data_IF_682334970817
#
_entry.id   IF_682334970817
#
_cell.length_a   1.000
_cell.length_b   1.000
_cell.length_c   1.000
_cell.angle_alpha   90.00
_cell.angle_beta   90.00
_cell.angle_gamma   90.00
#
_symmetry.space_group_name_H-M   'P 1'
#
loop_
_entity.id
_entity.type
_entity.pdbx_description
1 polymer ?
#
# COMPACT_ATOMS: atom_id res chain seq x y z
N UNK A 1 27.35 -36.05 20.67
CA UNK A 1 27.28 -34.83 20.88
C UNK A 1 27.08 -33.85 19.60
N UNK A 2 25.62 -33.74 18.74
CA UNK A 2 25.88 -32.83 17.75
C UNK A 2 25.66 -31.69 17.75
N UNK A 3 26.04 -30.63 17.60
CA UNK A 3 25.86 -29.11 17.34
C UNK A 3 25.40 -28.85 16.12
N UNK A 4 24.02 -28.52 16.51
CA UNK A 4 23.60 -27.69 15.08
C UNK A 4 23.57 -26.48 15.15
N UNK A 5 24.21 -26.41 14.00
CA UNK A 5 24.44 -24.42 13.22
C UNK A 5 23.26 -24.47 12.81
N UNK A 6 22.50 -23.57 13.47
CA UNK A 6 21.41 -22.98 13.14
C UNK A 6 21.40 -21.93 11.85
N UNK A 7 21.84 -21.72 10.82
CA UNK A 7 22.07 -20.82 9.17
C UNK A 7 21.15 -19.67 9.35
N UNK A 8 21.12 -19.18 10.40
CA UNK A 8 19.88 -17.94 9.92
C UNK A 8 20.41 -17.25 9.06
N UNK A 9 20.12 -17.50 7.61
CA UNK A 9 19.89 -16.40 6.49
C UNK A 9 19.14 -15.14 6.66
N UNK A 10 19.39 -14.12 6.94
CA UNK A 10 18.97 -12.50 7.35
C UNK A 10 18.87 -12.19 5.47
N UNK A 11 17.74 -12.73 4.65
CA UNK A 11 17.24 -11.81 3.86
C UNK A 11 16.42 -10.58 4.33
N UNK A 12 17.34 -9.34 4.35
CA UNK A 12 17.44 -7.72 4.52
C UNK A 12 16.02 -7.56 3.26
N UNK A 13 14.88 -8.04 3.47
CA UNK A 13 13.95 -7.25 2.32
C UNK A 13 13.71 -5.11 2.84
N UNK A 14 14.05 -4.58 1.40
CA UNK A 14 14.09 -3.59 1.57
C UNK A 14 12.11 -3.24 0.99
N UNK A 15 12.14 -2.49 2.56
CA UNK A 15 10.38 -2.07 2.23
C UNK A 15 10.64 -0.65 2.30
N UNK A 16 10.27 -0.21 0.55
CA UNK A 16 10.24 1.51 1.13
C UNK A 16 8.98 1.88 1.27
N UNK A 17 8.80 1.58 2.49
CA UNK A 17 7.33 2.70 3.09
C UNK A 17 7.80 4.23 3.02
N UNK A 18 7.29 4.77 2.09
CA UNK A 18 7.19 6.18 1.72
C UNK A 18 5.60 6.34 3.04
N UNK A 19 5.91 7.24 3.87
CA UNK A 19 4.98 7.64 4.95
C UNK A 19 4.75 9.20 4.28
N UNK A 20 3.45 9.32 3.81
CA UNK A 20 2.96 10.70 3.55
C UNK A 20 2.93 11.55 5.07
N UNK A 21 3.92 12.80 5.05
CA UNK A 21 4.01 13.54 6.50
C UNK A 21 2.95 14.71 5.87
N UNK A 22 1.96 15.40 6.60
CA UNK A 22 0.96 16.37 6.84
C UNK A 22 1.72 17.22 6.57
N UNK A 23 1.55 18.20 5.60
CA UNK A 23 1.99 19.51 5.50
C UNK A 23 1.21 20.25 7.17
N UNK A 24 1.98 21.47 7.54
CA UNK A 24 2.24 22.07 8.66
C UNK A 24 1.92 23.20 8.33
N UNK A 25 0.78 24.02 8.35
CA UNK A 25 0.67 26.01 8.36
C UNK A 25 1.35 26.61 8.11
N UNK A 26 1.55 27.60 7.21
CA UNK A 26 2.33 28.72 7.13
C UNK A 26 2.41 29.65 8.54
N UNK A 27 3.27 29.90 8.96
CA UNK A 27 3.87 31.02 10.17
C UNK A 27 4.64 31.81 9.69
N UNK A 28 3.99 33.08 9.77
CA UNK A 28 4.48 34.24 9.08
C UNK A 28 5.51 35.10 10.06
N UNK A 29 6.72 35.38 8.94
CA UNK A 29 7.26 36.48 9.95
C UNK A 29 8.61 36.54 10.25
N UNK A 30 9.54 36.68 9.90
CA UNK A 30 11.16 36.14 10.31
C UNK A 30 12.11 36.92 9.54
N UNK A 31 12.84 37.75 9.74
CA UNK A 31 13.77 38.77 8.83
C UNK A 31 14.53 37.83 8.17
N UNK A 32 15.02 38.34 7.12
CA UNK A 32 16.29 38.11 6.24
C UNK A 32 17.71 38.06 7.43
N UNK A 33 18.36 36.64 7.23
CA UNK A 33 19.19 36.24 8.11
C UNK A 33 20.44 36.16 6.52
N UNK A 34 21.69 36.67 6.57
CA UNK A 34 21.96 37.17 5.80
C UNK A 34 23.17 35.17 5.43
N UNK A 35 22.64 35.00 3.94
CA UNK A 35 23.19 34.01 3.50
C UNK A 35 24.55 33.23 3.64
N UNK A 36 25.01 32.50 4.19
CA UNK A 36 26.70 32.07 4.86
C UNK A 36 27.16 31.71 3.25
N UNK A 37 28.53 32.12 3.15
CA UNK A 37 28.94 31.68 1.48
C UNK A 37 28.63 30.07 1.63
N UNK A 38 28.63 29.80 0.63
CA UNK A 38 28.52 28.49 0.19
C UNK A 38 29.51 27.93 0.11
N UNK A 39 29.92 26.38 0.85
CA UNK A 39 31.78 26.16 1.05
C UNK A 39 32.10 25.66 -0.41
N UNK A 40 33.41 26.64 -0.42
CA UNK A 40 34.33 26.49 -2.05
C UNK A 40 34.17 24.83 -2.61
N UNK A 41 33.56 24.51 -3.57
CA UNK A 41 34.00 23.05 -4.33
C UNK A 41 34.89 22.73 -4.59
N UNK A 42 35.59 21.58 -4.13
CA UNK A 42 37.37 21.43 -4.04
C UNK A 42 37.18 20.83 -5.58
N UNK A 43 38.50 21.36 -5.86
CA UNK A 43 38.90 21.00 -7.26
C UNK A 43 38.14 19.87 -7.91
N UNK A 44 37.76 19.17 -9.15
CA UNK A 44 36.96 18.09 -9.24
C UNK A 44 38.06 17.28 -9.80
N UNK A 45 38.94 16.87 -9.18
CA UNK A 45 40.08 15.66 -9.57
C UNK A 45 39.25 14.53 -10.54
N UNK A 46 40.01 15.00 -11.70
CA UNK A 46 39.53 13.93 -12.74
C UNK A 46 39.94 12.67 -12.50
N UNK A 47 39.46 11.75 -11.74
CA UNK A 47 39.96 10.19 -11.98
C UNK A 47 39.86 9.89 -13.23
N UNK A 48 40.60 9.28 -13.81
CA UNK A 48 40.43 8.57 -15.09
C UNK A 48 40.24 7.08 -15.19
N UNK A 49 39.94 6.48 -16.24
CA UNK A 49 39.53 5.25 -15.86
C UNK A 49 40.22 4.12 -15.76
N UNK A 50 41.50 4.32 -15.86
CA UNK A 50 42.26 3.65 -15.36
C UNK A 50 43.22 3.97 -14.03
N UNK A 51 42.82 4.81 -13.55
CA UNK A 51 42.97 5.25 -12.22
C UNK A 51 42.35 4.14 -11.01
N UNK A 52 43.77 4.18 -10.01
CA UNK A 52 43.19 3.27 -8.99
C UNK A 52 42.08 3.77 -7.76
N UNK A 53 40.96 3.18 -7.70
CA UNK A 53 40.33 3.84 -7.19
C UNK A 53 39.74 3.36 -5.55
N UNK A 54 40.33 1.56 -5.60
CA UNK A 54 40.55 1.07 -4.44
C UNK A 54 41.72 0.33 -4.55
N UNK A 55 42.23 0.19 -3.48
CA UNK A 55 43.64 -0.18 -3.26
C UNK A 55 43.44 -0.99 -1.75
N UNK A 56 43.67 -2.69 -2.19
CA UNK A 56 43.57 -3.36 -1.22
C UNK A 56 45.07 -3.86 -0.67
N UNK A 57 45.76 -3.32 0.19
CA UNK A 57 46.77 -3.80 1.17
C UNK A 57 47.13 -4.93 1.61
N UNK A 58 48.44 -5.77 1.94
CA UNK A 58 48.49 -7.13 2.40
C UNK A 58 47.81 -8.15 1.49
N UNK A 59 46.79 -7.75 0.50
CA UNK A 59 46.60 -8.91 -0.53
C UNK A 59 46.45 -9.03 -1.52
N UNK A 60 46.99 -9.59 -1.87
CA UNK A 60 47.82 -10.32 -3.32
C UNK A 60 47.75 -11.51 -4.04
N UNK A 61 47.74 -11.93 -5.16
CA UNK A 61 47.43 -13.19 -5.80
C UNK A 61 49.41 -13.99 -5.54
N UNK A 62 50.09 -13.34 -5.31
CA UNK A 62 51.11 -13.83 -5.13
C UNK A 62 51.67 -13.60 -3.49
N UNK A 63 51.51 -14.93 -3.23
CA UNK A 63 51.77 -15.58 -2.21
C UNK A 63 53.19 -15.41 -1.14
N UNK A 64 53.98 -14.48 -1.98
CA UNK A 64 55.57 -14.40 -2.26
C UNK A 64 55.80 -13.04 -1.56
N UNK A 65 54.83 -12.09 -2.14
CA UNK A 65 54.88 -10.77 -1.91
C UNK A 65 54.20 -10.45 -0.61
N UNK A 66 54.97 -9.69 0.03
CA UNK A 66 54.43 -8.91 1.61
C UNK A 66 54.70 -7.49 1.73
N UNK A 67 53.86 -6.71 2.49
CA UNK A 67 53.87 -5.21 3.01
C UNK A 67 53.55 -4.87 1.76
N UNK A 68 53.97 -3.87 1.61
CA UNK A 68 53.81 -2.94 0.11
C UNK A 68 53.80 -3.46 -1.48
N UNK A 69 54.40 -4.07 -1.51
CA UNK A 69 54.46 -5.14 -2.13
C UNK A 69 53.16 -6.04 -2.80
N UNK A 70 52.61 -6.61 -1.77
CA UNK A 70 51.33 -7.20 -1.73
C UNK A 70 50.27 -6.39 -1.71
N UNK A 71 49.57 -5.62 -3.14
CA UNK A 71 48.59 -5.30 -3.27
C UNK A 71 48.07 -5.46 -4.23
N UNK A 72 46.66 -5.37 -4.57
CA UNK A 72 45.53 -5.56 -5.32
C UNK A 72 44.89 -4.44 -5.91
N UNK A 73 44.77 -3.56 -6.49
CA UNK A 73 44.43 -2.22 -7.36
C UNK A 73 42.60 -2.35 -8.23
N UNK A 74 42.05 -1.78 -7.80
CA UNK A 74 41.02 -1.85 -8.74
C UNK A 74 41.15 -0.56 -9.43
N UNK A 75 40.47 -0.44 -10.41
CA UNK A 75 40.67 0.96 -11.56
C UNK A 75 39.14 1.16 -11.26
N UNK A 76 38.65 2.37 -11.53
CA UNK A 76 37.80 3.13 -11.60
C UNK A 76 36.25 2.58 -12.65
N UNK A 77 37.32 1.98 -13.99
CA UNK A 77 35.98 1.36 -15.17
C UNK A 77 36.22 0.05 -14.84
N UNK A 78 36.56 -0.95 -13.39
CA UNK A 78 36.66 -1.94 -12.92
C UNK A 78 35.24 -2.01 -11.92
N UNK A 79 35.53 -0.88 -11.37
CA UNK A 79 34.27 -0.74 -10.10
C UNK A 79 33.30 0.21 -10.70
N UNK A 80 33.36 1.25 -11.99
CA UNK A 80 32.42 0.94 -12.38
C UNK A 80 31.50 0.55 -12.99
N UNK A 81 31.92 -0.41 -13.83
CA UNK A 81 31.69 -1.65 -14.30
C UNK A 81 30.44 -2.44 -13.28
N UNK A 82 31.07 -2.56 -12.42
CA UNK A 82 30.11 -3.37 -10.99
C UNK A 82 29.06 -2.11 -10.49
N UNK A 83 29.27 -1.36 -9.85
CA UNK A 83 28.55 -0.45 -9.84
C UNK A 83 27.33 -0.33 -10.73
N UNK A 84 27.80 -0.19 -12.06
CA UNK A 84 26.56 0.32 -12.71
C UNK A 84 25.64 -1.15 -12.92
N UNK A 85 26.40 -2.19 -13.04
CA UNK A 85 25.83 -3.91 -13.39
C UNK A 85 24.73 -4.01 -11.90
N UNK A 86 25.34 -3.55 -11.06
CA UNK A 86 24.47 -3.78 -9.49
C UNK A 86 23.35 -2.37 -9.40
N UNK A 87 23.26 -1.59 -9.44
CA UNK A 87 22.47 -0.20 -9.91
C UNK A 87 22.66 0.61 -10.45
N UNK A 88 22.64 1.08 -11.92
CA UNK A 88 22.30 2.10 -12.74
C UNK A 88 22.43 3.49 -11.71
N UNK A 89 23.71 4.61 -11.99
CA UNK A 89 23.06 5.96 -11.26
C UNK A 89 23.42 5.95 -9.51
N UNK A 90 24.28 5.06 -9.29
CA UNK A 90 24.50 5.46 -7.43
C UNK A 90 24.97 6.43 -7.18
N UNK A 91 24.67 6.89 -6.08
CA UNK A 91 24.84 8.17 -5.58
C UNK A 91 26.60 8.00 -5.02
N UNK A 92 27.71 8.99 -4.55
CA UNK A 92 28.79 8.83 -4.37
C UNK A 92 28.70 8.21 -3.15
N UNK A 93 27.87 8.27 -2.08
CA UNK A 93 27.64 7.64 -0.80
C UNK A 93 27.27 6.13 -0.55
N UNK A 94 26.66 5.82 -1.64
CA UNK A 94 26.37 4.36 -2.21
C UNK A 94 27.40 3.40 -2.70
N UNK A 95 28.18 4.10 -3.63
CA UNK A 95 29.18 3.83 -4.20
C UNK A 95 30.72 3.44 -3.16
N UNK A 96 30.92 4.15 -2.40
CA UNK A 96 31.52 4.47 -1.40
C UNK A 96 31.37 2.94 -0.10
N UNK A 97 29.62 3.29 -0.28
CA UNK A 97 29.35 1.67 0.66
C UNK A 97 29.77 0.16 -0.05
N UNK A 98 29.14 0.64 -1.04
CA UNK A 98 30.00 -0.66 -2.03
C UNK A 98 31.16 -0.72 -2.49
N UNK A 99 32.10 -0.14 -2.37
CA UNK A 99 33.73 -0.45 -2.44
C UNK A 99 34.15 -0.29 -1.07
N UNK A 100 33.72 -0.48 -0.09
CA UNK A 100 34.06 -0.72 1.27
C UNK A 100 33.46 -2.48 1.18
N UNK A 101 32.31 -3.06 0.93
CA UNK A 101 31.68 -4.45 1.19
C UNK A 101 32.41 -4.90 -0.12
N UNK A 102 32.54 -4.44 -1.48
CA UNK A 102 32.97 -5.38 -2.10
C UNK A 102 34.22 -5.67 -1.93
N UNK A 103 35.46 -4.81 -1.21
CA UNK A 103 36.67 -5.10 -0.88
C UNK A 103 36.73 -6.14 -0.13
N UNK A 104 35.89 -6.42 1.12
CA UNK A 104 35.42 -7.06 2.20
C UNK A 104 35.60 -8.32 1.67
N UNK A 105 33.98 -8.60 0.30
CA UNK A 105 33.85 -9.73 0.07
C UNK A 105 35.30 -10.51 -0.94
N UNK A 106 35.64 -9.43 -1.55
CA UNK A 106 36.84 -10.25 -2.73
C UNK A 106 37.79 -10.60 -1.64
N UNK A 107 38.40 -10.07 -0.81
CA UNK A 107 38.90 -10.85 0.35
C UNK A 107 38.84 -11.87 0.90
N UNK A 108 37.25 -12.30 1.20
CA UNK A 108 36.76 -13.52 1.64
C UNK A 108 36.43 -14.95 0.87
N UNK A 109 36.09 -14.11 -0.69
CA UNK A 109 35.85 -15.05 -1.59
C UNK A 109 37.57 -15.44 -1.61
N UNK A 110 38.21 -14.81 -2.22
CA UNK A 110 39.92 -15.60 -2.38
C UNK A 110 40.19 -16.90 -1.37
N UNK A 111 39.90 -16.44 -0.11
CA UNK A 111 40.62 -16.95 0.81
C UNK A 111 39.51 -18.60 0.97
N UNK A 112 38.40 -18.33 0.46
CA UNK A 112 37.47 -19.40 0.67
C UNK A 112 37.66 -20.79 -0.65
N UNK A 113 38.02 -19.57 -1.99
CA UNK A 113 38.27 -20.55 -2.83
C UNK A 113 39.82 -21.02 -2.72
N UNK A 114 41.11 -20.57 -1.68
CA UNK A 114 42.30 -21.06 -1.49
C UNK A 114 41.49 -22.06 -0.34
N UNK A 115 40.56 -22.33 0.23
CA UNK A 115 40.33 -23.47 1.05
C UNK A 115 39.09 -24.33 0.13
N UNK A 116 39.32 -24.37 -1.13
CA UNK A 116 38.66 -25.62 -2.12
C UNK A 116 36.99 -25.42 -1.64
N UNK A 117 36.37 -24.44 -0.58
CA UNK A 117 35.29 -24.36 -0.67
C UNK A 117 33.76 -24.01 -1.95
N UNK A 118 34.27 -23.72 -2.88
CA UNK A 118 34.02 -23.74 -4.61
C UNK A 118 33.74 -24.37 -5.13
N UNK A 119 35.20 -26.21 -4.55
CA UNK A 119 35.01 -27.59 -5.38
C UNK A 119 33.25 -27.93 -4.77
N UNK A 120 33.07 -27.97 -3.42
CA UNK A 120 31.95 -28.44 -2.85
C UNK A 120 30.20 -28.52 -3.87
N UNK A 121 29.92 -29.71 -4.11
CA UNK A 121 28.95 -30.04 -5.14
C UNK A 121 27.74 -29.21 -4.88
N UNK A 122 27.32 -28.77 -3.40
CA UNK A 122 26.24 -27.91 -2.85
C UNK A 122 26.71 -26.25 -3.14
N UNK A 123 27.96 -25.89 -4.13
CA UNK A 123 28.33 -24.97 -4.46
C UNK A 123 27.65 -24.25 -5.72
N UNK A 124 27.86 -25.37 -6.52
CA UNK A 124 27.22 -25.62 -8.02
C UNK A 124 25.62 -25.04 -7.70
N UNK A 125 25.08 -26.39 -6.90
CA UNK A 125 24.02 -26.28 -6.91
C UNK A 125 23.20 -24.32 -6.61
N UNK A 126 23.76 -24.52 -5.72
CA UNK A 126 23.76 -22.54 -5.27
C UNK A 126 23.94 -21.63 -6.40
N UNK A 127 24.89 -21.45 -7.09
CA UNK A 127 25.32 -20.97 -8.03
C UNK A 127 24.12 -20.85 -8.92
N UNK A 128 23.61 -22.44 -9.42
CA UNK A 128 22.56 -22.99 -10.48
C UNK A 128 21.33 -21.89 -9.61
N UNK A 129 20.61 -21.81 -8.68
CA UNK A 129 19.99 -21.57 -8.29
C UNK A 129 20.25 -19.80 -7.72
N UNK A 130 20.88 -18.98 -7.34
CA UNK A 130 21.59 -17.71 -7.95
C UNK A 130 20.85 -17.56 -9.01
N UNK A 131 21.97 -18.22 -10.06
CA UNK A 131 21.46 -17.47 -11.80
C UNK A 131 20.09 -17.69 -12.11
N UNK A 132 19.22 -19.17 -11.37
CA UNK A 132 17.88 -18.71 -11.61
C UNK A 132 17.21 -17.38 -11.20
N UNK A 133 17.48 -17.19 -10.12
CA UNK A 133 16.54 -15.54 -9.30
C UNK A 133 17.24 -14.78 -9.90
N UNK A 134 18.38 -14.77 -10.31
CA UNK A 134 19.06 -13.21 -11.35
C UNK A 134 18.57 -13.53 -12.53
N UNK A 135 18.14 -14.31 -13.40
CA UNK A 135 17.42 -14.31 -14.53
C UNK A 135 16.27 -14.09 -14.90
N UNK A 136 15.45 -13.98 -13.45
CA UNK A 136 13.94 -14.23 -12.96
C UNK A 136 13.84 -12.94 -12.87
N UNK A 137 14.90 -11.81 -12.28
CA UNK A 137 14.59 -10.96 -11.70
C UNK A 137 14.75 -9.54 -12.91
N UNK A 138 15.95 -9.63 -13.96
CA UNK A 138 15.96 -9.50 -15.11
C UNK A 138 14.94 -9.44 -16.24
N UNK A 139 13.98 -10.40 -15.89
CA UNK A 139 12.87 -10.94 -17.14
C UNK A 139 11.79 -9.86 -16.21
N UNK A 140 12.08 -9.58 -15.13
CA UNK A 140 10.52 -8.61 -14.30
C UNK A 140 11.38 -7.37 -14.32
N UNK A 141 11.79 -6.81 -14.67
CA UNK A 141 12.29 -5.61 -14.50
C UNK A 141 12.40 -5.16 -16.12
N UNK A 142 12.56 -6.13 -16.97
CA UNK A 142 12.31 -6.31 -18.70
C UNK A 142 10.87 -5.85 -19.17
N UNK A 143 10.09 -6.42 -18.01
CA UNK A 143 8.70 -6.69 -18.48
C UNK A 143 8.23 -5.31 -17.95
N UNK A 144 8.76 -5.08 -16.53
CA UNK A 144 8.33 -3.69 -16.11
C UNK A 144 8.49 -2.55 -17.33
N UNK A 145 9.68 -2.39 -17.82
CA UNK A 145 10.39 -1.07 -18.64
C UNK A 145 9.31 -1.67 -20.32
N UNK A 146 8.88 -2.73 -20.74
CA UNK A 146 7.96 -2.79 -21.63
C UNK A 146 7.36 -2.42 -21.42
N UNK A 147 6.31 -2.73 -20.57
CA UNK A 147 4.85 -2.32 -19.62
C UNK A 147 4.68 -1.19 -20.07
N UNK A 148 5.95 -0.38 -19.58
CA UNK A 148 6.25 1.38 -19.44
C UNK A 148 6.11 1.74 -20.67
N UNK A 149 6.20 1.46 -22.37
CA UNK A 149 6.49 1.84 -22.68
C UNK A 149 4.97 2.11 -23.69
N UNK A 150 3.95 3.05 -23.01
CA UNK A 150 2.12 3.17 -23.53
C UNK A 150 2.70 4.44 -24.61
N UNK A 151 2.10 4.48 -25.78
CA UNK A 151 1.95 5.41 -26.65
C UNK A 151 0.77 5.97 -26.40
N UNK A 152 0.47 7.76 -27.46
CA UNK A 152 -0.08 7.98 -27.35
C UNK A 152 -1.29 7.71 -27.91
N UNK A 153 -1.61 6.89 -29.19
CA UNK A 153 -2.53 6.25 -29.29
C UNK A 153 -3.24 5.19 -28.40
N UNK A 154 -2.21 4.30 -27.79
CA UNK A 154 -2.82 3.25 -27.03
C UNK A 154 -3.90 3.64 -25.82
N UNK A 155 -3.25 5.25 -25.60
CA UNK A 155 -3.88 6.50 -24.11
C UNK A 155 -5.55 6.40 -24.80
N UNK A 156 -5.56 6.76 -26.26
CA UNK A 156 -6.69 7.59 -27.25
C UNK A 156 -7.37 6.06 -27.34
N UNK A 157 -7.06 5.22 -27.51
CA UNK A 157 -7.83 3.90 -27.94
C UNK A 157 -8.18 3.70 -26.77
N UNK A 158 -7.50 3.31 -25.74
CA UNK A 158 -8.85 2.89 -24.00
C UNK A 158 -9.46 3.67 -24.03
N UNK A 159 -8.98 5.22 -23.74
CA UNK A 159 -10.12 6.62 -23.14
C UNK A 159 -11.13 6.03 -23.96
N UNK A 160 -11.27 6.38 -25.40
CA UNK A 160 -12.68 6.03 -26.46
C UNK A 160 -13.39 4.59 -25.83
N UNK A 161 -12.81 4.09 -25.69
CA UNK A 161 -12.97 2.38 -25.04
C UNK A 161 -13.78 2.40 -23.78
N UNK A 162 -13.57 3.42 -23.00
CA UNK A 162 -13.92 3.26 -21.34
C UNK A 162 -13.94 5.10 -20.87
N UNK A 163 -14.64 5.69 -21.99
CA UNK A 163 -15.02 7.36 -21.41
C UNK A 163 -16.18 6.82 -20.64
N UNK A 164 -17.28 6.33 -20.24
CA UNK A 164 -17.95 6.30 -18.92
C UNK A 164 -17.23 5.60 -17.41
N UNK A 165 -16.07 5.38 -17.84
CA UNK A 165 -15.52 5.17 -16.52
C UNK A 165 -14.98 6.23 -16.38
N UNK A 166 -14.78 7.36 -17.19
CA UNK A 166 -14.26 8.76 -16.23
C UNK A 166 -15.36 9.68 -16.34
N UNK A 167 -16.43 9.54 -16.28
CA UNK A 167 -17.54 10.51 -16.12
C UNK A 167 -17.37 10.53 -14.37
N UNK A 168 -17.56 11.36 -14.38
CA UNK A 168 -17.47 12.36 -12.61
C UNK A 168 -18.51 12.96 -12.33
N UNK A 169 -19.01 12.61 -10.72
CA UNK A 169 -20.30 13.11 -10.38
C UNK A 169 -20.66 13.58 -9.10
N UNK A 170 -21.25 14.60 -8.90
CA UNK A 170 -21.73 15.22 -7.55
C UNK A 170 -22.71 14.85 -7.16
N UNK A 171 -22.91 14.52 -6.26
CA UNK A 171 -24.21 13.52 -5.40
C UNK A 171 -24.18 14.27 -3.68
N UNK A 172 -25.88 14.81 -3.56
CA UNK A 172 -25.97 14.69 -2.75
C UNK A 172 -26.28 13.52 -2.07
N UNK A 173 -26.11 12.80 -1.11
CA UNK A 173 -26.23 11.21 -0.88
C UNK A 173 -27.53 11.28 0.88
N UNK A 174 -28.33 10.86 1.13
CA UNK A 174 -29.01 11.06 2.19
C UNK A 174 -29.15 9.29 2.29
N UNK A 175 -28.57 9.20 3.68
CA UNK A 175 -28.35 7.86 4.51
C UNK A 175 -29.25 7.72 5.66
N UNK A 176 -30.27 6.66 6.06
CA UNK A 176 -31.05 6.38 6.58
C UNK A 176 -30.85 5.19 7.21
N UNK A 177 -30.43 5.07 8.28
CA UNK A 177 -30.41 3.63 9.25
C UNK A 177 -30.84 2.93 9.65
N UNK A 178 -30.88 1.49 8.80
CA UNK A 178 -31.62 0.50 8.91
C UNK A 178 -32.54 0.05 10.23
N UNK A 179 -31.70 0.14 11.59
CA UNK A 179 -32.60 0.11 12.33
C UNK A 179 -32.80 1.85 13.54
N UNK A 180 -33.87 1.59 13.77
CA UNK A 180 -33.76 2.92 15.23
C UNK A 180 -32.79 2.14 16.67
N UNK A 181 -32.47 2.97 16.88
CA UNK A 181 -31.63 2.84 18.46
C UNK A 181 -32.54 2.45 19.47
N UNK A 182 -32.97 1.39 19.64
CA UNK A 182 -33.06 0.76 20.70
C UNK A 182 -32.95 1.07 22.23
N UNK A 183 -33.13 2.07 23.16
CA UNK A 183 -32.98 2.49 24.32
C UNK A 183 -33.85 1.87 25.64
N UNK A 184 -33.51 0.32 25.90
CA UNK A 184 -34.33 -0.18 26.78
C UNK A 184 -34.11 0.38 28.23
N UNK A 185 -35.04 0.43 28.88
CA UNK A 185 -34.71 1.19 30.27
C UNK A 185 -34.27 0.03 31.41
N UNK A 186 -33.62 1.30 31.92
CA UNK A 186 -32.87 0.03 32.97
C UNK A 186 -33.48 0.13 34.34
N UNK A 187 -34.05 -1.17 34.18
CA UNK A 187 -35.04 -1.81 35.68
C UNK A 187 -34.24 -0.96 36.91
N UNK A 188 -34.72 -0.33 37.50
CA UNK A 188 -34.51 0.17 39.16
C UNK A 188 -33.73 -1.40 39.87
N UNK A 189 -33.16 -1.34 40.12
CA UNK A 189 -32.55 -2.12 41.09
C UNK A 189 -33.41 -2.01 42.34
N UNK A 190 -33.96 -3.23 42.97
CA UNK A 190 -34.34 -3.32 43.95
C UNK A 190 -33.76 -2.76 45.28
N UNK A 191 -34.39 -2.31 45.99
CA UNK A 191 -33.82 -1.36 47.00
C UNK A 191 -32.82 -2.43 48.37
N UNK A 192 -31.41 -2.41 48.06
CA UNK A 192 -30.57 -3.38 48.70
C UNK A 192 -29.50 -4.54 47.72
N UNK A 193 -29.65 -3.97 46.44
CA UNK A 193 -28.87 -4.56 45.86
C UNK A 193 -27.74 -4.07 45.64
N UNK A 194 -26.17 -4.55 46.08
CA UNK A 194 -25.17 -3.86 45.64
C UNK A 194 -24.87 -3.20 44.36
N UNK A 195 -24.47 -2.15 43.95
CA UNK A 195 -24.22 -1.30 42.92
C UNK A 195 -23.45 -1.76 41.72
N UNK A 196 -24.19 -2.86 41.04
CA UNK A 196 -23.46 -3.72 40.27
C UNK A 196 -24.27 -3.02 39.10
N UNK A 197 -23.46 -2.43 38.15
CA UNK A 197 -24.08 -1.60 36.77
C UNK A 197 -24.57 -2.84 35.49
N UNK A 198 -25.65 -3.33 35.98
CA UNK A 198 -26.67 -4.16 34.98
C UNK A 198 -26.65 -3.48 33.74
N UNK A 199 -25.95 -3.99 32.84
CA UNK A 199 -26.08 -3.43 31.49
C UNK A 199 -27.52 -3.58 31.27
N UNK A 200 -28.10 -2.73 30.45
CA UNK A 200 -29.59 -2.99 29.83
C UNK A 200 -29.37 -3.98 29.07
N UNK A 201 -30.53 -5.15 29.35
CA UNK A 201 -31.07 -6.56 28.45
C UNK A 201 -30.76 -6.13 26.94
N UNK A 202 -30.30 -7.44 26.37
CA UNK A 202 -30.33 -6.85 24.68
C UNK A 202 -31.36 -6.85 24.23
N UNK A 203 -31.63 -6.15 23.11
CA UNK A 203 -32.84 -6.24 22.57
C UNK A 203 -33.75 -7.02 22.16
N UNK A 204 -34.74 -7.52 22.41
CA UNK A 204 -35.76 -8.98 21.89
C UNK A 204 -35.88 -8.72 19.88
N UNK A 205 -35.78 -10.21 19.51
CA UNK A 205 -35.91 -10.10 17.98
C UNK A 205 -37.06 -9.52 17.61
N UNK A 206 -38.09 -9.40 18.46
CA UNK A 206 -39.60 -8.18 17.98
C UNK A 206 -39.27 -7.01 17.81
N UNK A 207 -38.50 -6.56 19.39
CA UNK A 207 -38.05 -4.89 18.88
C UNK A 207 -37.13 -4.47 18.11
N UNK A 208 -36.40 -5.82 17.72
CA UNK A 208 -35.33 -5.29 15.95
C UNK A 208 -36.39 -5.43 14.97
N UNK A 209 -36.90 -6.46 14.75
CA UNK A 209 -37.92 -6.07 13.74
C UNK A 209 -38.59 -5.11 13.54
N UNK A 210 -39.30 -4.94 13.92
CA UNK A 210 -40.00 -3.40 15.02
C UNK A 210 -39.06 -1.97 14.44
N UNK A 211 -38.47 -1.43 15.22
CA UNK A 211 -37.20 -0.93 14.73
C UNK A 211 -36.61 -0.96 13.26
N UNK A 212 -36.67 -2.00 12.98
CA UNK A 212 -36.11 -2.24 11.48
C UNK A 212 -37.04 -1.67 10.09
N UNK A 213 -38.59 -2.08 10.68
CA UNK A 213 -40.26 -1.02 9.66
C UNK A 213 -39.92 -0.08 10.10
N UNK A 214 -40.00 0.09 11.44
CA UNK A 214 -39.99 1.84 11.26
C UNK A 214 -39.32 2.55 10.52
N UNK A 215 -37.93 2.17 10.57
CA UNK A 215 -36.71 2.69 9.41
C UNK A 215 -36.55 2.79 8.22
N UNK A 216 -37.34 1.80 7.94
CA UNK A 216 -38.36 1.37 6.73
C UNK A 216 -38.95 2.07 6.13
N UNK A 217 -40.07 2.70 6.71
CA UNK A 217 -41.27 3.70 6.49
C UNK A 217 -40.64 5.46 6.66
N UNK A 218 -39.03 5.37 7.48
CA UNK A 218 -38.60 7.01 7.75
C UNK A 218 -38.06 6.52 5.80
N UNK A 219 -37.22 5.89 5.72
CA UNK A 219 -36.40 5.71 4.78
C UNK A 219 -37.48 6.23 3.11
N UNK A 220 -38.64 5.51 3.01
CA UNK A 220 -39.83 5.74 2.44
C UNK A 220 -40.15 6.69 2.10
N UNK A 221 -40.31 7.82 3.54
CA UNK A 221 -40.65 9.29 3.50
C UNK A 221 -39.89 9.90 2.82
N UNK A 222 -38.44 9.53 3.33
CA UNK A 222 -37.02 10.85 3.05
C UNK A 222 -37.26 10.85 1.41
N UNK A 223 -37.56 9.25 0.91
CA UNK A 223 -37.20 8.87 -0.64
C UNK A 223 -38.37 10.14 -1.50
N UNK A 224 -39.55 9.99 -0.70
CA UNK A 224 -40.42 10.78 -1.19
C UNK A 224 -40.14 12.55 -1.33
N UNK A 225 -40.03 12.75 0.30
CA UNK A 225 -39.64 14.53 0.55
C UNK A 225 -38.27 14.43 -0.65
N UNK A 226 -37.63 13.73 -0.91
CA UNK A 226 -36.31 14.14 -1.84
C UNK A 226 -36.42 14.11 -3.22
N UNK A 227 -37.51 13.15 -3.83
CA UNK A 227 -38.32 13.39 -5.39
C UNK A 227 -39.01 14.83 -5.36
N UNK A 228 -39.50 15.24 -3.84
CA UNK A 228 -40.32 16.75 -3.97
C UNK A 228 -39.10 17.77 -3.90
N UNK A 229 -37.98 17.57 -3.68
CA UNK A 229 -36.95 18.96 -4.09
C UNK A 229 -36.49 18.75 -2.66
N UNK A 230 -37.01 18.77 -1.35
CA UNK A 230 -36.42 19.01 -0.09
C UNK A 230 -34.85 19.51 -0.07
N UNK A 231 -34.39 19.48 0.87
CA UNK A 231 -33.07 19.65 1.15
C UNK A 231 -32.59 18.52 1.68
N UNK A 232 -31.77 18.04 1.20
CA UNK A 232 -30.70 16.57 1.52
C UNK A 232 -30.03 16.97 3.03
N UNK A 233 -29.76 17.90 3.36
CA UNK A 233 -28.79 17.74 4.63
C UNK A 233 -29.97 17.87 5.72
N UNK A 234 -31.46 18.88 5.53
CA UNK A 234 -32.48 19.05 6.17
C UNK A 234 -32.82 17.24 6.47
N UNK A 235 -33.00 16.60 5.61
CA UNK A 235 -33.50 15.00 5.32
C UNK A 235 -33.14 14.13 5.44
N UNK A 236 -31.40 14.08 5.90
CA UNK A 236 -30.32 13.28 6.66
C UNK A 236 -30.80 13.93 7.97
N UNK A 237 -30.71 15.15 8.44
CA UNK A 237 -31.19 15.46 9.94
C UNK A 237 -32.31 14.84 10.79
N UNK A 238 -33.01 15.05 9.76
CA UNK A 238 -34.41 13.97 9.97
C UNK A 238 -34.48 12.84 10.19
N UNK A 239 -33.56 11.74 8.84
CA UNK A 239 -33.55 10.77 9.12
C UNK A 239 -32.48 10.24 10.58
N UNK A 240 -31.55 11.11 10.89
CA UNK A 240 -30.81 10.71 11.93
C UNK A 240 -31.66 10.98 13.71
N UNK A 241 -32.77 11.85 13.65
CA UNK A 241 -33.65 12.39 14.72
C UNK A 241 -34.77 11.26 14.78
N UNK A 242 -35.28 10.53 13.61
CA UNK A 242 -35.60 9.34 13.70
C UNK A 242 -35.24 7.89 14.08
N UNK A 243 -33.86 7.72 13.78
CA UNK A 243 -33.13 6.63 14.26
C UNK A 243 -32.56 6.56 15.77
N UNK A 244 -32.79 7.93 16.15
CA UNK A 244 -32.33 8.64 17.26
C UNK A 244 -30.94 8.98 17.54
N UNK A 245 -30.51 9.34 16.75
CA UNK A 245 -28.58 9.87 16.58
C UNK A 245 -28.61 11.24 16.20
N UNK A 246 -29.65 11.95 17.05
CA UNK A 246 -29.51 13.75 16.97
C UNK A 246 -28.41 14.14 16.36
N UNK A 247 -27.11 13.96 16.70
CA UNK A 247 -25.77 14.39 17.10
C UNK A 247 -25.22 13.85 16.17
N UNK A 248 -25.26 12.96 14.94
CA UNK A 248 -24.94 12.90 13.60
C UNK A 248 -24.51 14.39 12.95
N UNK A 249 -23.64 14.10 11.91
CA UNK A 249 -23.08 14.75 11.25
C UNK A 249 -24.00 14.78 9.92
N UNK A 250 -24.73 16.23 9.59
CA UNK A 250 -25.75 16.07 8.20
C UNK A 250 -25.12 16.28 7.19
N UNK A 251 -23.78 16.62 6.51
CA UNK A 251 -23.60 16.68 5.60
C UNK A 251 -23.15 15.56 4.45
N UNK A 252 -24.32 15.80 3.12
CA UNK A 252 -25.18 14.94 2.23
C UNK A 252 -23.76 14.91 0.88
N UNK A 253 -23.25 15.97 1.34
CA UNK A 253 -22.03 16.03 -0.32
C UNK A 253 -21.26 15.03 -0.38
N UNK A 254 -21.04 14.87 -1.44
CA UNK A 254 -20.12 13.23 -2.46
C UNK A 254 -19.40 14.01 -3.75
N UNK A 255 -18.56 14.48 -3.61
CA UNK A 255 -17.80 14.86 -4.65
C UNK A 255 -16.52 13.71 -5.34
N UNK A 256 -16.34 14.33 -6.70
CA UNK A 256 -15.23 13.61 -7.37
C UNK A 256 -15.62 11.86 -7.76
N UNK A 257 -17.34 11.61 -7.25
CA UNK A 257 -17.72 10.48 -7.13
C UNK A 257 -17.66 9.29 -8.79
N UNK A 258 -16.66 8.78 -9.13
CA UNK A 258 -16.98 7.75 -10.59
C UNK A 258 -17.47 6.47 -10.30
N UNK A 259 -17.90 5.86 -11.33
CA UNK A 259 -18.35 4.56 -11.23
C UNK A 259 -17.71 3.54 -10.75
N UNK A 260 -16.63 3.74 -11.36
CA UNK A 260 -15.71 2.90 -10.72
C UNK A 260 -15.54 2.81 -9.25
N UNK A 261 -15.44 3.80 -8.08
CA UNK A 261 -15.62 4.16 -6.87
C UNK A 261 -16.73 3.49 -6.02
N UNK A 262 -17.89 3.38 -7.07
CA UNK A 262 -19.29 2.76 -6.19
C UNK A 262 -18.76 1.44 -5.60
N UNK A 263 -19.84 1.12 -4.84
CA UNK A 263 -20.36 -0.41 -4.58
C UNK A 263 -21.38 -1.03 -5.92
N UNK A 264 -21.06 -1.93 -6.34
CA UNK A 264 -21.69 -2.82 -7.26
C UNK A 264 -23.34 -2.14 -7.59
N UNK A 265 -24.01 -2.69 -6.15
CA UNK A 265 -25.43 -2.17 -5.81
C UNK A 265 -25.80 -0.54 -6.21
N UNK A 266 -24.70 0.49 -6.12
CA UNK A 266 -25.16 1.73 -5.97
C UNK A 266 -24.29 2.30 -7.64
N UNK A 267 -24.00 1.89 -8.73
CA UNK A 267 -23.40 2.45 -10.03
C UNK A 267 -24.64 2.63 -10.98
N UNK A 268 -25.77 2.13 -10.81
CA UNK A 268 -26.67 2.67 -11.25
C UNK A 268 -27.18 4.40 -10.87
N UNK A 269 -26.56 5.06 -10.42
CA UNK A 269 -26.71 6.52 -9.89
C UNK A 269 -26.14 7.27 -10.64
N UNK A 270 -24.88 6.75 -11.36
CA UNK A 270 -23.83 7.64 -12.41
C UNK A 270 -25.06 8.07 -13.77
N UNK A 271 -26.28 7.22 -13.81
CA UNK A 271 -27.24 7.29 -15.29
C UNK A 271 -28.13 8.37 -14.67
N UNK A 272 -28.31 8.69 -13.49
CA UNK A 272 -29.06 9.97 -13.76
C UNK A 272 -28.84 11.20 -14.01
N UNK A 273 -30.03 12.10 -13.99
CA UNK A 273 -29.54 13.20 -14.61
C UNK A 273 -28.82 14.18 -13.80
N UNK A 274 -28.77 15.35 -13.98
CA UNK A 274 -28.56 16.41 -12.74
C UNK A 274 -29.98 17.02 -12.79
N UNK A 275 -30.18 16.59 -11.05
CA UNK A 275 -31.20 16.77 -10.31
C UNK A 275 -32.73 16.30 -9.72
N UNK A 276 -32.21 14.88 -10.84
CA UNK A 276 -32.65 13.55 -10.58
C UNK A 276 -32.37 12.95 -9.09
N UNK A 277 -33.35 12.15 -8.44
CA UNK A 277 -32.92 11.66 -7.14
C UNK A 277 -33.05 9.85 -8.14
N UNK A 278 -32.18 8.89 -7.22
CA UNK A 278 -32.62 7.67 -7.43
C UNK A 278 -33.37 6.88 -6.56
N UNK A 279 -33.52 5.96 -7.50
CA UNK A 279 -34.48 4.88 -6.43
C UNK A 279 -34.02 4.62 -5.08
N UNK A 280 -34.40 4.29 -4.00
CA UNK A 280 -34.20 3.98 -2.92
C UNK A 280 -33.61 2.53 -2.74
N UNK A 281 -31.97 2.90 -2.22
CA UNK A 281 -31.49 1.80 -2.30
C UNK A 281 -31.59 1.20 -0.99
N UNK A 282 -31.65 0.01 -0.90
CA UNK A 282 -31.74 -1.04 0.24
C UNK A 282 -30.26 -1.89 0.26
N UNK A 283 -29.81 -1.71 1.22
CA UNK A 283 -28.41 -2.41 1.85
C UNK A 283 -29.07 -3.25 2.60
N UNK A 284 -28.84 -4.32 2.66
CA UNK A 284 -29.43 -5.11 4.00
C UNK A 284 -28.64 -4.99 5.49
N UNK A 285 -27.39 -4.97 4.94
CA UNK A 285 -26.35 -5.16 6.22
C UNK A 285 -26.25 -3.26 7.11
N UNK A 286 -26.77 -2.11 6.60
CA UNK A 286 -25.70 -1.00 7.10
C UNK A 286 -27.34 -0.27 6.99
N UNK A 287 -27.91 -0.02 5.50
CA UNK A 287 -28.73 1.77 5.86
C UNK A 287 -29.58 1.33 4.40
N UNK A 288 -30.69 2.50 4.52
CA UNK A 288 -31.10 2.76 2.79
C UNK A 288 -30.61 3.77 2.03
N UNK A 289 -30.10 4.11 1.20
CA UNK A 289 -29.33 4.93 0.66
C UNK A 289 -30.44 5.85 -0.88
N UNK A 290 -30.50 7.17 -0.17
CA UNK A 290 -30.84 8.16 -1.68
C UNK A 290 -29.80 9.37 -1.94
N UNK A 291 -29.62 8.85 -3.34
CA UNK A 291 -29.00 10.04 -3.80
C UNK A 291 -29.45 10.86 -5.20
N UNK A 292 -28.95 11.99 -4.58
CA UNK A 292 -29.75 12.96 -5.35
C UNK A 292 -28.49 13.56 -6.48
N UNK A 293 -28.83 13.39 -8.07
CA UNK A 293 -27.84 13.78 -8.95
C UNK A 293 -27.10 15.58 -8.53
N UNK A 294 -26.22 16.05 -8.43
CA UNK A 294 -26.07 17.38 -8.66
C UNK A 294 -25.29 18.05 -9.87
N UNK A 295 -24.15 17.24 -9.89
CA UNK A 295 -24.00 18.00 -11.52
C UNK A 295 -22.59 16.83 -12.16
N UNK A 296 -22.79 16.23 -13.02
CA UNK A 296 -22.22 15.14 -13.96
C UNK A 296 -21.10 15.41 -15.10
N UNK A 297 -19.81 15.50 -15.18
CA UNK A 297 -19.17 16.16 -16.45
C UNK A 297 -18.20 15.04 -16.40
N UNK A 298 -17.27 14.75 -17.90
CA UNK A 298 -16.59 13.69 -18.39
C UNK A 298 -15.31 14.00 -18.21
N UNK A 299 -13.90 13.93 -17.75
CA UNK A 299 -13.00 13.87 -17.69
C UNK A 299 -12.49 14.23 -18.69
N UNK A 300 -11.60 15.18 -18.96
CA UNK A 300 -10.52 15.33 -20.14
C UNK A 300 -9.69 14.29 -20.48
N UNK A 301 -9.58 13.82 -21.85
CA UNK A 301 -8.41 12.96 -22.11
C UNK A 301 -7.39 13.35 -21.00
N UNK A 302 -6.63 14.70 -21.55
CA UNK A 302 -5.16 15.37 -20.81
C UNK A 302 -5.34 15.28 -19.49
N UNK A 303 -6.49 15.08 -18.61
CA UNK A 303 -6.77 15.43 -16.97
C UNK A 303 -6.66 13.89 -16.83
N UNK A 304 -6.94 12.52 -17.55
CA UNK A 304 -6.55 11.41 -17.24
C UNK A 304 -5.68 10.73 -17.74
N UNK A 305 -4.65 11.32 -18.51
CA UNK A 305 -3.66 10.44 -19.90
C UNK A 305 -2.96 10.12 -18.36
N UNK A 306 -2.52 10.43 -17.54
CA UNK A 306 -1.27 10.00 -16.44
C UNK A 306 -2.01 8.60 -16.38
N UNK A 307 -2.98 8.87 -15.41
CA UNK A 307 -3.81 7.40 -15.44
C UNK A 307 -4.29 6.38 -16.02
N UNK A 308 -4.51 6.51 -17.60
CA UNK A 308 -4.68 5.97 -18.26
C UNK A 308 -3.33 5.06 -18.37
N UNK A 309 -2.45 5.81 -18.25
CA UNK A 309 -1.35 5.08 -19.12
C UNK A 309 -0.44 4.38 -17.97
N UNK A 310 -0.58 4.35 -16.57
CA UNK A 310 -0.80 3.51 -15.58
C UNK A 310 -1.42 2.46 -15.35
N UNK A 311 -2.78 2.68 -15.81
CA UNK A 311 -3.84 1.24 -16.16
C UNK A 311 -3.22 0.46 -17.56
N UNK A 312 -3.12 0.83 -18.54
CA UNK A 312 -2.29 0.16 -19.47
C UNK A 312 -1.03 -0.91 -18.94
N UNK A 313 0.17 0.19 -18.49
CA UNK A 313 1.12 -0.25 -18.08
C UNK A 313 0.85 -1.41 -17.02
N UNK A 314 -0.06 -1.02 -16.14
CA UNK A 314 -0.29 -2.52 -15.22
C UNK A 314 -0.50 -3.60 -15.80
N UNK A 315 -1.83 -2.96 -16.26
CA UNK A 315 -2.25 -4.31 -17.46
C UNK A 315 -1.31 -5.45 -18.60
N UNK A 316 -0.07 -4.30 -19.26
CA UNK A 316 0.59 -5.33 -19.88
C UNK A 316 1.66 -5.79 -19.18
N UNK A 317 1.83 -5.11 -17.88
CA UNK A 317 2.57 -6.20 -16.82
C UNK A 317 2.12 -7.29 -16.54
N UNK A 318 0.99 -7.16 -15.66
CA UNK A 318 0.01 -8.46 -15.32
C UNK A 318 -0.05 -9.33 -16.48
N UNK A 319 -0.30 -9.03 -17.50
CA UNK A 319 -0.14 -9.93 -19.16
C UNK A 319 0.62 -10.50 -18.93
N UNK A 320 1.72 -9.93 -19.31
CA UNK A 320 3.23 -10.58 -19.34
C UNK A 320 3.32 -11.67 -18.08
N UNK A 321 3.07 -11.36 -16.80
CA UNK A 321 3.43 -12.32 -15.91
C UNK A 321 2.70 -12.71 -15.63
N UNK A 322 1.58 -13.51 -16.20
CA UNK A 322 0.31 -14.44 -16.00
C UNK A 322 0.81 -15.50 -16.64
N UNK A 323 2.10 -15.61 -17.95
CA UNK A 323 2.17 -17.07 -18.05
C UNK A 323 3.40 -17.56 -17.21
N UNK A 324 4.02 -17.33 -16.61
CA UNK A 324 4.56 -17.58 -15.48
C UNK A 324 3.85 -17.96 -14.17
N UNK A 325 2.42 -17.57 -13.91
CA UNK A 325 1.74 -18.32 -12.63
C UNK A 325 1.70 -19.97 -12.98
N UNK A 326 2.42 -20.55 -13.30
CA UNK A 326 2.00 -22.15 -13.31
C UNK A 326 1.22 -22.53 -12.25
N UNK A 327 0.45 -23.80 -12.79
CA UNK A 327 -0.21 -24.71 -11.88
C UNK A 327 0.68 -25.56 -11.38
N UNK A 328 1.34 -25.36 -9.72
CA UNK A 328 2.70 -26.09 -9.61
C UNK A 328 1.76 -27.33 -8.58
N UNK A 329 1.97 -28.34 -9.32
CA UNK A 329 1.28 -29.75 -8.31
C UNK A 329 2.50 -29.74 -7.47
N UNK A 330 1.93 -29.62 -6.20
CA UNK A 330 2.79 -30.35 -4.92
C UNK A 330 2.92 -31.71 -4.89
N UNK A 331 4.14 -32.49 -4.81
CA UNK A 331 3.87 -33.73 -3.79
C UNK A 331 2.97 -33.99 -2.30
N UNK A 332 2.21 -33.66 -1.71
CA UNK A 332 1.64 -34.07 -0.50
C UNK A 332 2.45 -34.74 0.95
N UNK A 333 2.62 -35.90 -0.16
CA UNK A 333 3.58 -36.52 0.93
C UNK A 333 4.79 -36.37 1.47
N UNK A 334 5.44 -35.35 0.40
CA UNK A 334 6.89 -34.49 1.01
C UNK A 334 6.71 -33.36 1.27
N UNK A 335 5.75 -32.62 0.87
CA UNK A 335 6.11 -31.20 1.22
C UNK A 335 4.67 -30.94 2.61
N UNK A 336 4.25 -32.41 3.05
CA UNK A 336 2.90 -31.96 4.10
C UNK A 336 1.60 -31.22 3.05
N UNK A 337 0.61 -31.81 3.59
CA UNK A 337 -0.64 -31.78 3.14
C UNK A 337 -1.02 -30.13 3.28
N UNK A 338 -1.28 -29.09 2.69
CA UNK A 338 -1.88 -27.50 2.50
C UNK A 338 -2.82 -27.63 3.37
N UNK A 339 -2.42 -27.02 5.02
CA UNK A 339 -4.00 -27.19 5.98
C UNK A 339 -4.28 -25.61 5.28
N UNK A 340 -5.70 -26.15 5.19
CA UNK A 340 -6.83 -24.62 4.76
C UNK A 340 -6.69 -23.60 5.90
N UNK A 341 -5.98 -22.37 5.25
CA UNK A 341 -5.56 -21.16 6.32
C UNK A 341 -7.06 -20.72 6.77
N UNK A 342 -6.74 -21.05 8.01
CA UNK A 342 -7.96 -20.58 8.62
C UNK A 342 -7.79 -19.46 8.95
N UNK A 343 -9.22 -18.23 8.28
CA UNK A 343 -9.16 -17.02 8.63
C UNK A 343 -9.02 -16.35 9.78
N UNK A 344 -7.52 -15.52 9.61
CA UNK A 344 -7.28 -15.31 11.42
C UNK A 344 -8.11 -14.84 11.75
N UNK A 345 -8.30 -15.05 13.23
CA UNK A 345 -9.70 -14.23 13.81
C UNK A 345 -8.90 -12.33 14.13
N UNK A 346 -10.07 -11.62 13.78
CA UNK A 346 -10.04 -10.09 13.94
C UNK A 346 -8.82 -9.93 15.18
N UNK A 347 -7.82 -8.94 15.23
CA UNK A 347 -6.91 -8.70 16.43
C UNK A 347 -7.96 -8.09 17.08
N UNK A 348 -8.08 -8.25 18.09
CA UNK A 348 -8.94 -7.39 19.50
C UNK A 348 -7.94 -6.31 19.17
N UNK A 349 -9.05 -5.31 20.48
CA UNK A 349 -8.54 -4.30 20.60
C UNK A 349 -7.02 -4.21 21.66
N UNK A 350 -6.05 -4.24 21.07
CA UNK A 350 -4.47 -3.82 22.28
C UNK A 350 -5.32 -3.45 23.48
N UNK A 351 -4.77 -4.54 24.70
CA UNK A 351 -4.44 -3.97 26.19
C UNK A 351 -3.83 -3.06 26.04
N UNK A 352 -3.47 -2.27 27.28
CA UNK A 352 -2.89 -1.30 27.44
C UNK A 352 -2.09 -1.85 28.33
N UNK A 353 -0.68 -1.53 28.40
CA UNK A 353 0.46 -2.26 28.92
C UNK A 353 0.26 -1.78 30.36
N UNK A 354 -0.29 -2.61 31.49
CA UNK A 354 0.23 -2.65 33.08
C UNK A 354 1.59 -1.95 33.20
N UNK A 355 2.09 -0.83 33.49
CA UNK A 355 2.81 -0.70 34.22
C UNK A 355 3.09 -1.06 35.72
N UNK A 356 4.32 -1.86 35.75
CA UNK A 356 4.83 -2.71 36.74
C UNK A 356 6.02 -1.22 37.48
N UNK A 357 4.85 -1.37 38.76
CA UNK A 357 5.67 -0.71 39.85
C UNK A 357 6.62 -1.40 40.32
N UNK A 358 7.94 -1.27 40.26
CA UNK A 358 9.20 -1.75 41.08
C UNK A 358 8.92 -1.44 42.64
N UNK A 359 8.53 -2.36 43.22
CA UNK A 359 8.66 -1.99 44.64
C UNK A 359 9.93 -1.90 45.16
N UNK A 360 10.84 -0.76 46.11
CA UNK A 360 11.60 -0.58 47.13
C UNK A 360 12.24 -1.81 47.82
#
# INVERSE_FOLDING_TARGET
MRSEYLVCLLLAGFAYGQAAQPAAPPAAGAKAEQSAPAPDKAPEVKVGPDDTVITLKDFCADSTLKGEACKTAITRAQFEKLAEALQPGMSSAIRRQLATSYSRMLKMSTVAEKRGLDKDPRFDEMMSYARMQILSQELSQALQEDSGKVSDADIEDYYKKNEANYEQATFARIFVPRSKQIVNPVTPSKPGAKAGTTAPPPPTEAQKKAAEEAMKKVAADIHARAAAGEDPDKLQKDAFIAAGLPNNSTNTKMERVRRTTLPAGHQAIMDLKPGEVSELISDPNSAYYIYKMVSKETLTLETVKPEIRNVISSQRYRDGMQGFQGNVELNDAYFGATRPSMPMPPRGPKRPAQQTEDPD
#
